data_IF_993695943036
#
_entry.id   IF_993695943036
#
_cell.length_a   1.000
_cell.length_b   1.000
_cell.length_c   1.000
_cell.angle_alpha   90.00
_cell.angle_beta   90.00
_cell.angle_gamma   90.00
#
_symmetry.space_group_name_H-M   'P 1'
#
loop_
_entity.id
_entity.type
_entity.pdbx_description
1 polymer ?
#
# COMPACT_ATOMS: atom_id res chain seq x y z
N UNK A 1 35.67 -44.87 -48.15
CA UNK A 1 35.02 -45.90 -48.01
C UNK A 1 33.52 -45.42 -46.79
N UNK A 2 32.89 -44.13 -47.03
CA UNK A 2 31.99 -43.91 -45.77
C UNK A 2 30.65 -42.91 -46.21
N UNK A 3 30.58 -43.07 -47.34
CA UNK A 3 29.38 -42.19 -47.97
C UNK A 3 27.95 -42.90 -48.83
N UNK A 4 28.29 -44.25 -48.46
CA UNK A 4 27.18 -45.27 -48.06
C UNK A 4 26.73 -45.48 -46.98
N UNK A 5 27.27 -44.87 -45.51
CA UNK A 5 26.33 -45.29 -44.23
C UNK A 5 25.34 -44.36 -44.24
N UNK A 6 25.28 -43.59 -44.72
CA UNK A 6 23.89 -42.10 -44.49
C UNK A 6 22.88 -42.58 -45.59
N UNK A 7 23.24 -43.73 -46.58
CA UNK A 7 22.09 -44.17 -47.63
C UNK A 7 21.90 -45.46 -47.59
N UNK A 8 21.25 -46.22 -46.52
CA UNK A 8 21.82 -47.47 -46.87
C UNK A 8 20.41 -48.09 -47.40
N UNK A 9 20.72 -49.36 -48.57
CA UNK A 9 20.31 -50.35 -49.18
C UNK A 9 20.42 -49.26 -50.62
N UNK A 10 21.47 -48.56 -50.50
CA UNK A 10 21.29 -47.73 -52.20
C UNK A 10 22.28 -49.12 -52.90
N UNK A 11 23.48 -49.64 -52.38
CA UNK A 11 24.22 -50.60 -52.90
C UNK A 11 23.69 -51.55 -53.29
N UNK A 12 22.46 -51.85 -53.05
CA UNK A 12 21.53 -53.35 -53.13
C UNK A 12 20.15 -53.05 -54.33
N UNK A 13 20.41 -51.95 -54.60
CA UNK A 13 19.58 -51.45 -55.99
C UNK A 13 19.34 -52.43 -57.55
N UNK A 14 18.72 -52.45 -57.75
CA UNK A 14 19.32 -52.48 -59.31
C UNK A 14 19.60 -51.53 -60.22
N UNK A 15 20.30 -51.70 -61.14
CA UNK A 15 20.03 -50.36 -61.93
C UNK A 15 19.14 -49.79 -62.90
N UNK A 16 18.11 -50.59 -62.62
CA UNK A 16 16.63 -49.62 -63.23
C UNK A 16 16.13 -48.84 -61.52
N UNK A 17 16.38 -49.47 -60.93
CA UNK A 17 15.73 -48.93 -59.57
C UNK A 17 16.63 -47.63 -59.51
N UNK A 18 17.85 -47.33 -59.55
CA UNK A 18 18.81 -46.52 -59.23
C UNK A 18 18.62 -45.28 -60.73
N UNK A 19 18.26 -45.66 -62.13
CA UNK A 19 17.89 -44.62 -62.72
C UNK A 19 16.21 -43.89 -62.48
N UNK A 20 15.65 -44.66 -62.15
CA UNK A 20 14.63 -44.54 -61.37
C UNK A 20 14.87 -43.25 -60.12
N UNK A 21 15.29 -43.73 -59.50
CA UNK A 21 15.57 -42.95 -58.47
C UNK A 21 16.30 -41.23 -58.94
N UNK A 22 17.06 -41.64 -59.87
CA UNK A 22 18.03 -40.43 -60.84
C UNK A 22 17.61 -39.42 -61.33
N UNK A 23 15.85 -39.98 -62.13
CA UNK A 23 15.47 -39.39 -62.89
C UNK A 23 14.00 -38.66 -62.75
N UNK A 24 13.22 -39.96 -61.31
CA UNK A 24 11.96 -39.56 -60.79
C UNK A 24 12.08 -38.35 -59.46
N UNK A 25 12.13 -37.20 -59.06
CA UNK A 25 12.07 -36.56 -58.02
C UNK A 25 11.50 -37.20 -56.63
N UNK A 26 9.85 -37.43 -57.27
CA UNK A 26 9.07 -38.15 -56.32
C UNK A 26 9.48 -39.58 -55.82
N UNK A 27 10.10 -40.51 -56.81
CA UNK A 27 11.11 -41.82 -56.63
C UNK A 27 11.86 -41.10 -55.04
N UNK A 28 13.16 -40.28 -55.69
CA UNK A 28 14.06 -39.74 -54.70
C UNK A 28 13.05 -39.28 -53.49
N UNK A 29 12.48 -38.59 -53.57
CA UNK A 29 11.56 -37.97 -52.18
C UNK A 29 10.70 -39.01 -51.16
N UNK A 30 10.10 -40.16 -51.81
CA UNK A 30 10.20 -41.21 -51.02
C UNK A 30 11.43 -41.95 -50.84
N UNK A 31 12.66 -42.26 -51.26
CA UNK A 31 13.33 -42.60 -50.70
C UNK A 31 14.38 -41.60 -49.58
N UNK A 32 14.03 -40.58 -49.93
CA UNK A 32 15.23 -39.83 -48.64
C UNK A 32 14.11 -39.77 -47.24
N UNK A 33 12.87 -39.79 -47.85
CA UNK A 33 11.45 -39.34 -46.69
C UNK A 33 11.58 -40.91 -45.67
N UNK A 34 12.30 -41.72 -46.06
CA UNK A 34 12.12 -43.16 -45.79
C UNK A 34 13.38 -43.32 -44.85
N UNK A 35 14.34 -42.50 -45.22
CA UNK A 35 15.78 -42.98 -44.28
C UNK A 35 15.26 -42.56 -42.85
N UNK A 36 15.87 -43.16 -41.73
CA UNK A 36 15.55 -43.39 -40.34
C UNK A 36 16.01 -42.25 -40.08
N UNK A 37 16.92 -41.52 -40.47
CA UNK A 37 17.35 -40.34 -39.52
C UNK A 37 16.58 -39.02 -40.14
N UNK A 38 15.88 -39.03 -41.05
CA UNK A 38 14.94 -38.00 -41.75
C UNK A 38 13.54 -38.48 -40.98
N UNK A 39 13.22 -39.65 -40.78
CA UNK A 39 11.89 -39.87 -40.17
C UNK A 39 11.80 -39.38 -38.84
N UNK A 40 13.09 -39.70 -38.18
CA UNK A 40 13.32 -39.57 -36.42
C UNK A 40 13.20 -38.16 -36.50
N UNK A 41 14.02 -37.30 -37.20
CA UNK A 41 14.07 -35.65 -37.50
C UNK A 41 12.45 -35.36 -37.42
N UNK A 42 11.98 -35.50 -38.49
CA UNK A 42 10.46 -35.26 -38.77
C UNK A 42 9.60 -35.16 -37.62
N UNK A 43 9.65 -36.52 -36.60
CA UNK A 43 8.90 -36.91 -35.28
C UNK A 43 8.90 -36.15 -34.08
N UNK A 44 10.52 -35.64 -34.06
CA UNK A 44 11.12 -34.75 -33.21
C UNK A 44 10.61 -33.49 -33.51
N UNK A 45 10.52 -33.32 -34.36
CA UNK A 45 10.21 -31.52 -35.12
C UNK A 45 8.52 -31.79 -35.01
N UNK A 46 7.29 -32.66 -35.29
CA UNK A 46 6.34 -32.87 -34.76
C UNK A 46 6.32 -32.49 -33.32
N UNK A 47 6.57 -33.59 -33.01
CA UNK A 47 6.52 -33.25 -31.14
C UNK A 47 6.97 -31.90 -30.69
N UNK A 48 7.93 -31.32 -31.29
CA UNK A 48 8.37 -30.28 -30.70
C UNK A 48 7.15 -28.86 -30.89
N UNK A 49 6.10 -29.25 -32.14
CA UNK A 49 5.12 -28.12 -32.62
C UNK A 49 4.10 -28.71 -31.41
N UNK A 50 3.79 -30.09 -31.74
CA UNK A 50 2.67 -30.25 -31.14
C UNK A 50 2.43 -29.99 -29.18
N UNK A 51 4.08 -29.77 -28.53
CA UNK A 51 4.14 -29.33 -27.58
C UNK A 51 3.89 -28.13 -27.80
N UNK A 52 4.50 -27.32 -28.45
CA UNK A 52 4.23 -25.63 -28.12
C UNK A 52 3.16 -24.88 -28.18
N UNK A 53 2.41 -26.40 -29.36
CA UNK A 53 0.83 -25.27 -29.55
C UNK A 53 -0.01 -25.59 -28.50
N UNK A 54 0.69 -27.02 -27.75
CA UNK A 54 -0.16 -27.38 -25.84
C UNK A 54 0.16 -26.38 -25.24
N UNK A 55 1.55 -25.97 -24.99
CA UNK A 55 2.11 -25.05 -24.25
C UNK A 55 1.00 -23.26 -24.34
N UNK A 56 1.41 -23.13 -25.58
CA UNK A 56 0.75 -21.87 -26.12
C UNK A 56 -0.61 -22.18 -25.62
N UNK A 57 -1.59 -22.92 -26.08
CA UNK A 57 -2.97 -23.04 -25.16
C UNK A 57 -3.47 -23.20 -24.14
N UNK A 58 -2.64 -23.74 -22.97
CA UNK A 58 -2.54 -23.91 -22.10
C UNK A 58 -2.68 -22.17 -21.45
N UNK A 59 -1.73 -21.41 -21.70
CA UNK A 59 -1.49 -20.38 -21.15
C UNK A 59 -2.23 -19.10 -21.96
N UNK A 60 -3.10 -19.63 -22.71
CA UNK A 60 -4.08 -18.60 -23.15
C UNK A 60 -5.16 -18.99 -22.20
N UNK A 61 -5.47 -20.42 -22.67
CA UNK A 61 -6.55 -20.59 -20.69
C UNK A 61 -6.09 -20.10 -19.70
N UNK A 62 -5.03 -20.10 -19.42
CA UNK A 62 -4.86 -19.47 -18.08
C UNK A 62 -5.16 -17.78 -17.93
N UNK A 63 -4.58 -17.42 -19.31
CA UNK A 63 -4.73 -15.65 -19.18
C UNK A 63 -5.40 -15.24 -18.78
N UNK A 64 -7.13 -15.25 -19.11
CA UNK A 64 -8.04 -14.92 -18.72
C UNK A 64 -8.48 -14.58 -17.28
N UNK A 65 -8.47 -16.04 -16.30
CA UNK A 65 -8.35 -16.10 -15.33
C UNK A 65 -7.26 -14.87 -14.19
N UNK A 66 -5.84 -14.78 -14.91
CA UNK A 66 -5.06 -14.34 -14.38
C UNK A 66 -4.89 -12.56 -14.69
N UNK A 67 -5.24 -12.46 -15.50
CA UNK A 67 -5.93 -10.98 -15.84
C UNK A 67 -6.96 -10.60 -14.70
N UNK A 68 -8.11 -11.68 -14.78
CA UNK A 68 -9.16 -11.21 -13.44
C UNK A 68 -8.98 -10.85 -12.69
N UNK A 69 -7.81 -11.78 -11.85
CA UNK A 69 -6.96 -11.99 -10.46
C UNK A 69 -6.27 -10.68 -9.89
N UNK A 70 -5.57 -10.21 -11.16
CA UNK A 70 -4.88 -9.51 -11.01
C UNK A 70 -5.86 -8.00 -11.23
N UNK A 71 -6.38 -7.69 -11.56
CA UNK A 71 -7.83 -6.53 -11.57
C UNK A 71 -8.17 -6.64 -10.24
N UNK A 72 -8.65 -7.55 -9.65
CA UNK A 72 -9.11 -8.05 -8.54
C UNK A 72 -8.09 -7.51 -7.13
N UNK A 73 -7.41 -8.16 -7.03
CA UNK A 73 -5.74 -8.02 -6.39
C UNK A 73 -5.59 -6.13 -6.44
N UNK A 74 -5.71 -5.71 -7.85
CA UNK A 74 -5.35 -4.13 -7.91
C UNK A 74 -6.54 -3.21 -7.17
N UNK A 75 -8.32 -3.95 -7.23
CA UNK A 75 -9.31 -2.95 -6.25
C UNK A 75 -9.12 -3.43 -4.98
N UNK A 76 -9.01 -4.58 -4.70
CA UNK A 76 -8.67 -4.49 -3.33
C UNK A 76 -7.70 -4.08 -2.38
N UNK A 77 -6.73 -4.23 -3.53
CA UNK A 77 -5.12 -3.28 -2.76
C UNK A 77 -5.84 -1.28 -2.67
N UNK A 78 -6.39 -0.34 -3.96
CA UNK A 78 -6.88 0.26 -3.97
C UNK A 78 -7.63 0.83 -2.35
N UNK A 79 -8.88 -0.27 -2.79
CA UNK A 79 -9.63 -0.07 -1.38
C UNK A 79 -9.26 0.08 -0.08
N UNK A 80 -7.98 -0.82 0.25
CA UNK A 80 -7.36 -1.36 1.48
C UNK A 80 -6.46 0.33 1.75
N UNK A 81 -5.61 0.97 1.06
CA UNK A 81 -5.33 1.77 1.01
C UNK A 81 -6.14 3.00 1.19
N UNK A 82 -7.25 3.11 0.61
CA UNK A 82 -8.66 3.70 1.39
C UNK A 82 -8.96 4.18 2.88
N UNK A 83 -9.30 2.70 3.09
CA UNK A 83 -9.65 2.24 4.15
C UNK A 83 -8.59 2.56 5.19
N UNK A 84 -7.53 2.27 4.72
CA UNK A 84 -6.31 2.69 6.17
C UNK A 84 -5.98 3.97 6.32
N UNK A 85 -6.07 4.65 5.34
CA UNK A 85 -5.85 6.69 5.60
C UNK A 85 -7.39 6.78 6.38
N UNK A 86 -8.38 6.43 6.01
CA UNK A 86 -9.58 7.10 7.11
C UNK A 86 -9.40 6.11 8.09
N UNK A 87 -9.18 4.95 8.55
CA UNK A 87 -8.48 4.77 9.69
C UNK A 87 -7.55 5.46 10.88
N UNK A 88 -6.49 5.51 10.01
CA UNK A 88 -5.12 6.15 10.74
C UNK A 88 -5.75 7.89 10.63
N UNK A 89 -6.53 8.59 10.18
CA UNK A 89 -7.04 9.98 10.12
C UNK A 89 -8.23 9.73 11.77
N UNK A 90 -8.64 8.91 11.68
CA UNK A 90 -9.91 8.67 12.48
C UNK A 90 -9.24 8.49 13.92
N UNK A 91 -8.08 7.12 13.75
CA UNK A 91 -7.11 7.70 14.86
C UNK A 91 -6.60 8.58 15.60
N UNK A 92 -5.62 9.44 14.86
CA UNK A 92 -5.15 10.84 15.07
C UNK A 92 -6.06 11.71 15.78
N UNK A 93 -7.07 11.48 15.19
CA UNK A 93 -8.72 12.53 15.63
C UNK A 93 -8.95 12.34 16.93
N UNK A 94 -9.12 10.85 17.00
CA UNK A 94 -9.07 10.63 18.63
C UNK A 94 -7.99 10.64 19.55
N UNK A 95 -6.51 10.42 19.07
CA UNK A 95 -5.52 10.76 19.93
C UNK A 95 -5.03 12.05 20.33
N UNK A 96 -5.70 13.17 19.29
CA UNK A 96 -5.67 14.80 19.27
C UNK A 96 -6.79 15.25 20.12
N UNK A 97 -8.04 14.42 20.12
CA UNK A 97 -9.25 14.87 21.27
C UNK A 97 -8.54 13.93 22.86
N UNK A 98 -8.18 12.68 22.76
CA UNK A 98 -7.79 12.76 23.88
C UNK A 98 -6.36 13.25 24.76
N UNK A 99 -5.82 13.76 23.94
CA UNK A 99 -4.61 14.41 24.45
C UNK A 99 -5.15 16.18 25.21
N UNK A 100 -6.08 16.54 24.37
CA UNK A 100 -6.66 17.76 24.57
C UNK A 100 -7.71 17.73 25.49
N UNK A 101 -8.49 16.56 25.82
CA UNK A 101 -9.03 16.46 26.59
C UNK A 101 -8.18 15.57 28.41
N UNK A 102 -7.45 15.22 27.78
CA UNK A 102 -6.42 14.63 29.13
C UNK A 102 -6.49 15.29 30.53
N UNK A 103 -6.23 14.95 31.45
CA UNK A 103 -6.56 15.60 33.01
C UNK A 103 -5.24 16.53 32.59
N UNK A 104 -4.23 16.36 32.48
CA UNK A 104 -2.72 16.33 32.41
C UNK A 104 -2.96 18.17 31.55
N UNK A 105 -3.35 18.02 30.38
CA UNK A 105 -3.99 18.84 29.49
C UNK A 105 -4.67 20.09 29.72
N UNK A 106 -5.72 19.78 30.30
CA UNK A 106 -6.72 20.27 31.69
C UNK A 106 -6.35 21.21 32.21
N UNK A 107 -5.38 20.87 33.87
CA UNK A 107 -4.59 21.28 34.38
C UNK A 107 -3.36 21.80 34.19
N UNK A 108 -2.47 22.06 32.77
CA UNK A 108 -1.61 23.02 32.55
C UNK A 108 -2.84 24.60 31.56
N UNK A 109 -3.71 24.20 30.97
CA UNK A 109 -4.25 24.94 30.34
C UNK A 109 -5.12 25.76 31.84
N UNK A 110 -5.56 25.27 32.97
CA UNK A 110 -5.97 25.94 34.27
C UNK A 110 -4.85 26.86 34.69
N UNK A 111 -3.49 26.49 34.92
CA UNK A 111 -2.10 26.99 35.26
C UNK A 111 -2.15 27.98 34.47
N UNK A 112 -1.82 28.28 32.96
CA UNK A 112 -1.85 29.35 32.23
C UNK A 112 -3.01 30.40 32.39
N UNK A 113 -4.11 29.72 32.66
CA UNK A 113 -4.90 30.82 32.63
C UNK A 113 -5.67 31.88 33.91
N UNK A 114 -4.49 31.01 34.79
CA UNK A 114 -4.62 31.48 36.13
C UNK A 114 -3.31 32.71 35.98
N UNK A 115 -2.05 32.22 35.71
CA UNK A 115 -1.22 33.35 35.45
C UNK A 115 -1.35 34.16 34.07
N UNK A 116 -2.69 33.86 33.78
CA UNK A 116 -2.62 35.15 32.73
C UNK A 116 -4.11 36.27 33.16
N UNK A 117 -4.76 35.90 34.43
CA UNK A 117 -5.44 36.83 35.28
C UNK A 117 -4.78 37.15 36.03
N UNK A 118 -3.57 36.81 36.97
CA UNK A 118 -2.65 37.25 37.30
C UNK A 118 -2.05 38.97 37.00
N UNK A 119 -1.52 38.26 35.96
CA UNK A 119 -0.77 39.25 34.92
C UNK A 119 -2.03 40.53 34.33
N UNK A 120 -2.95 40.15 33.94
CA UNK A 120 -4.01 41.16 33.59
C UNK A 120 -4.42 41.76 35.13
N UNK A 121 -4.15 41.12 36.09
CA UNK A 121 -4.61 42.21 37.48
C UNK A 121 -3.40 43.31 37.52
N UNK A 122 -2.08 42.49 37.56
CA UNK A 122 -1.11 43.76 37.44
C UNK A 122 -1.31 44.84 36.30
N UNK A 123 -1.45 44.70 35.14
CA UNK A 123 -1.78 45.44 34.17
C UNK A 123 -2.71 46.34 34.42
N UNK A 124 -3.84 46.09 35.41
CA UNK A 124 -4.75 47.20 35.54
C UNK A 124 -4.45 47.70 36.47
N UNK A 125 -3.61 46.93 37.53
CA UNK A 125 -2.99 47.97 38.60
C UNK A 125 -2.18 49.15 38.43
N UNK A 126 -1.17 48.63 36.93
CA UNK A 126 -0.38 49.78 36.71
C UNK A 126 -1.33 50.96 35.39
N UNK A 127 -1.90 50.40 35.09
CA UNK A 127 -2.68 51.39 34.57
C UNK A 127 -3.36 52.52 35.42
N UNK A 128 -3.94 51.82 36.62
CA UNK A 128 -4.76 52.99 37.46
C UNK A 128 -3.39 54.00 37.89
N UNK A 129 -2.26 53.21 38.39
CA UNK A 129 -1.10 54.19 38.92
C UNK A 129 -0.57 55.27 37.80
N UNK A 130 -0.81 54.97 36.60
CA UNK A 130 -0.60 55.88 35.44
C UNK A 130 -1.27 56.62 35.44
N UNK A 131 -2.33 56.26 36.12
CA UNK A 131 -3.75 57.49 35.70
C UNK A 131 -4.38 57.12 34.87
N UNK A 132 -4.37 56.21 34.13
CA UNK A 132 -5.26 55.88 32.64
C UNK A 132 -6.33 55.49 32.99
N UNK A 133 -6.79 54.94 34.30
CA UNK A 133 -8.03 54.52 34.56
C UNK A 133 -8.95 55.26 36.00
N UNK A 134 -9.95 55.16 35.73
CA UNK A 134 -10.85 56.14 37.06
C UNK A 134 -10.65 55.14 38.49
N UNK A 135 -11.03 55.51 39.48
CA UNK A 135 -11.44 55.01 40.69
C UNK A 135 -11.99 53.74 40.75
N UNK A 136 -13.20 54.01 39.99
CA UNK A 136 -14.68 53.08 39.88
C UNK A 136 -14.53 52.25 39.00
N UNK A 137 -13.79 52.56 38.02
CA UNK A 137 -13.26 51.07 37.16
C UNK A 137 -12.41 50.63 37.18
N UNK A 138 -11.47 50.99 38.14
CA UNK A 138 -10.15 50.23 38.58
C UNK A 138 -10.68 49.20 39.19
N UNK A 139 -11.66 49.50 40.23
CA UNK A 139 -12.41 48.55 41.26
C UNK A 139 -13.47 47.77 40.74
N UNK A 140 -14.12 48.24 39.67
CA UNK A 140 -14.55 47.06 39.01
C UNK A 140 -13.68 46.39 38.10
N UNK A 141 -13.06 46.49 37.54
CA UNK A 141 -12.52 45.65 36.81
C UNK A 141 -11.31 44.71 37.45
N UNK A 142 -10.71 45.18 38.54
CA UNK A 142 -9.38 44.54 39.31
C UNK A 142 -10.33 43.09 40.21
N UNK A 143 -11.65 43.85 40.61
CA UNK A 143 -12.47 43.06 41.43
C UNK A 143 -12.85 41.99 40.19
N UNK A 144 -13.33 42.02 39.38
CA UNK A 144 -13.94 41.20 38.55
C UNK A 144 -12.89 40.07 37.79
N UNK A 145 -11.47 40.77 37.81
CA UNK A 145 -10.44 40.13 37.11
C UNK A 145 -10.04 38.90 38.22
N UNK A 146 -9.78 39.90 39.73
CA UNK A 146 -9.49 39.03 40.89
C UNK A 146 -10.08 37.85 41.11
N UNK A 147 -11.09 37.99 41.09
CA UNK A 147 -12.91 36.97 41.06
C UNK A 147 -12.16 35.82 40.41
N UNK A 148 -12.10 35.84 39.23
CA UNK A 148 -11.57 34.95 38.01
C UNK A 148 -10.36 34.34 38.06
N UNK A 149 -9.47 35.15 38.81
CA UNK A 149 -7.97 34.39 39.77
C UNK A 149 -8.76 33.25 40.45
N UNK A 150 -9.11 34.05 41.52
CA UNK A 150 -9.36 33.57 43.08
C UNK A 150 -10.20 32.17 42.68
N UNK A 151 -11.19 31.91 41.67
CA UNK A 151 -12.10 30.95 41.27
C UNK A 151 -10.97 29.99 40.78
N UNK A 152 -10.26 30.55 39.65
CA UNK A 152 -9.30 29.19 38.74
C UNK A 152 -8.41 28.86 40.13
N UNK A 153 -7.68 29.61 41.09
CA UNK A 153 -6.49 29.08 41.96
C UNK A 153 -7.34 28.10 42.77
N UNK A 154 -9.04 27.85 43.36
CA UNK A 154 -9.76 27.29 43.92
C UNK A 154 -9.74 25.97 43.39
N UNK A 155 -9.91 25.97 42.29
CA UNK A 155 -10.23 24.96 41.07
C UNK A 155 -9.20 24.00 40.99
N UNK A 156 -7.84 24.28 41.14
CA UNK A 156 -6.56 23.81 41.00
C UNK A 156 -6.27 23.54 41.95
N UNK A 157 -6.56 23.80 43.38
CA UNK A 157 -6.22 23.32 44.17
C UNK A 157 -7.37 22.23 44.72
N UNK A 158 -8.19 22.02 44.45
CA UNK A 158 -9.50 21.23 44.35
C UNK A 158 -8.95 19.91 43.42
N UNK A 159 -8.67 20.26 42.42
CA UNK A 159 -8.10 19.22 41.28
C UNK A 159 -6.51 18.31 42.05
N UNK A 160 -5.55 19.21 42.38
CA UNK A 160 -4.68 18.82 43.52
C UNK A 160 -4.50 18.00 44.30
N UNK A 161 -6.00 17.79 45.27
CA UNK A 161 -6.29 17.13 46.44
C UNK A 161 -6.80 15.93 46.00
N UNK A 162 -7.56 16.29 44.81
CA UNK A 162 -7.89 15.16 44.41
C UNK A 162 -7.95 15.23 42.52
N UNK A 163 -7.36 14.12 41.77
CA UNK A 163 -7.11 14.06 40.49
C UNK A 163 -7.94 13.21 40.00
N UNK A 164 -9.06 12.43 40.45
CA UNK A 164 -9.71 11.89 40.51
C UNK A 164 -11.41 12.68 39.69
N UNK A 165 -11.03 13.80 39.95
CA UNK A 165 -12.42 14.79 39.49
C UNK A 165 -12.08 15.19 38.15
N UNK A 166 -10.91 15.19 37.34
CA UNK A 166 -10.64 15.17 35.76
C UNK A 166 -11.02 13.62 35.50
N UNK A 167 -10.72 12.67 36.17
CA UNK A 167 -11.14 11.49 35.01
C UNK A 167 -12.67 11.42 34.83
N UNK A 168 -13.01 11.08 33.45
CA UNK A 168 -14.48 10.95 33.82
C UNK A 168 -14.91 10.02 34.84
N UNK A 169 -16.23 9.81 35.28
CA UNK A 169 -16.93 8.83 35.96
C UNK A 169 -17.08 7.51 34.58
N UNK A 170 -16.18 6.68 34.82
CA UNK A 170 -15.96 5.05 34.39
C UNK A 170 -16.80 4.27 35.16
#
# INVERSE_FOLDING_TARGET
MAAWADFPNIDTKSAEELEELLNDDLALQIYIDNLESIRGMKQVHKELLDGNESLARRNLEQQTELESLKATVAEQQALFITQRAKFDASLKAQQDESVRFSPAHIVTKLQSSLTESDDLSESISQSFLDGKVQPDDFIKQYRDTRRVYHLRAAKLERVARDPTLLHGAG
#
